data_IF_895970687112
#
_entry.id   IF_895970687112
#
_cell.length_a   1.000
_cell.length_b   1.000
_cell.length_c   1.000
_cell.angle_alpha   90.00
_cell.angle_beta   90.00
_cell.angle_gamma   90.00
#
_symmetry.space_group_name_H-M   'P 1'
#
loop_
_entity.id
_entity.type
_entity.pdbx_description
1 polymer ?
#
# COMPACT_ATOMS: atom_id res chain seq x y z
N UNK A 1 6.49 5.76 28.35
CA UNK A 1 6.65 5.20 27.50
C UNK A 1 6.48 5.27 26.07
N UNK A 2 6.79 4.93 24.81
CA UNK A 2 6.36 4.35 23.66
C UNK A 2 6.38 2.97 23.79
N UNK A 3 5.15 2.27 23.96
CA UNK A 3 4.96 0.67 24.37
C UNK A 3 4.97 0.36 22.49
N UNK A 4 6.48 -0.10 22.38
CA UNK A 4 6.68 -0.74 21.39
C UNK A 4 6.76 -2.46 21.25
N UNK A 5 5.96 -2.48 19.83
CA UNK A 5 4.97 -3.87 20.05
C UNK A 5 6.43 -4.97 19.31
N UNK A 6 6.96 -5.61 19.91
CA UNK A 6 8.19 -6.06 19.21
C UNK A 6 7.98 -7.28 18.17
N UNK A 7 6.57 -8.33 18.67
CA UNK A 7 6.00 -8.70 17.44
C UNK A 7 5.57 -8.30 16.26
N UNK A 8 4.91 -7.05 16.58
CA UNK A 8 4.20 -6.55 15.94
C UNK A 8 4.86 -5.69 14.39
N UNK A 9 6.54 -5.47 15.56
CA UNK A 9 7.91 -4.86 14.38
C UNK A 9 8.28 -5.95 13.39
N UNK A 10 8.49 -6.81 14.13
CA UNK A 10 8.84 -8.67 13.88
C UNK A 10 7.78 -8.84 12.22
N UNK A 11 6.60 -9.01 12.03
CA UNK A 11 5.44 -8.77 11.45
C UNK A 11 5.67 -8.30 10.39
N UNK A 12 5.55 -6.49 10.46
CA UNK A 12 5.76 -5.53 9.38
C UNK A 12 7.26 -6.37 8.77
N UNK A 13 8.28 -6.94 9.14
CA UNK A 13 9.93 -7.36 8.36
C UNK A 13 9.28 -8.31 7.73
N UNK A 14 8.65 -9.23 8.20
CA UNK A 14 7.95 -10.59 7.20
C UNK A 14 6.88 -10.55 6.60
N UNK A 15 6.59 -9.28 6.29
CA UNK A 15 5.82 -8.61 5.61
C UNK A 15 6.25 -7.73 4.52
N UNK A 16 7.44 -6.84 4.44
CA UNK A 16 7.84 -6.26 3.50
C UNK A 16 8.99 -7.61 2.72
N UNK A 17 9.67 -8.55 3.18
CA UNK A 17 10.49 -9.58 2.53
C UNK A 17 8.70 -10.09 1.96
N UNK A 18 7.86 -10.19 1.98
CA UNK A 18 6.39 -10.79 1.25
C UNK A 18 6.24 -10.11 0.23
N UNK A 19 6.08 -8.36 0.20
CA UNK A 19 6.37 -7.68 -0.60
C UNK A 19 7.08 -7.97 -2.50
N UNK A 20 8.50 -8.33 -1.69
CA UNK A 20 9.52 -8.93 -2.26
C UNK A 20 9.68 -9.78 -3.08
N UNK A 21 8.96 -10.89 -2.47
CA UNK A 21 8.84 -12.00 -3.20
C UNK A 21 7.34 -11.62 -4.31
N UNK A 22 6.41 -11.09 -3.71
CA UNK A 22 5.37 -11.23 -4.57
C UNK A 22 5.29 -10.60 -5.80
N UNK A 23 6.79 -9.90 -6.04
CA UNK A 23 7.41 -9.24 -7.41
C UNK A 23 8.55 -9.53 -7.76
N UNK A 24 9.28 -10.39 -7.21
CA UNK A 24 10.31 -11.13 -7.60
C UNK A 24 10.76 -12.51 -8.48
N UNK A 25 9.61 -13.04 -7.91
CA UNK A 25 9.29 -13.99 -8.35
C UNK A 25 8.52 -14.63 -10.01
N UNK A 26 10.03 -14.95 -10.47
CA UNK A 26 9.28 -15.12 -12.39
C UNK A 26 9.56 -16.15 -12.70
N UNK A 27 10.15 -17.54 -12.03
CA UNK A 27 9.59 -18.70 -12.34
C UNK A 27 8.04 -19.22 -12.39
N UNK A 28 7.87 -20.40 -13.58
CA UNK A 28 6.46 -20.84 -13.75
C UNK A 28 6.28 -21.52 -12.69
N UNK A 29 6.94 -22.30 -11.87
CA UNK A 29 6.61 -23.60 -11.08
C UNK A 29 6.57 -22.87 -9.62
N UNK A 30 7.26 -21.29 -9.73
CA UNK A 30 7.21 -21.01 -8.16
C UNK A 30 5.96 -19.86 -8.22
N UNK A 31 5.18 -19.66 -9.58
CA UNK A 31 4.71 -18.43 -9.75
C UNK A 31 3.00 -18.51 -8.52
N UNK A 32 2.42 -19.70 -8.59
CA UNK A 32 1.81 -19.87 -7.41
C UNK A 32 2.36 -19.58 -6.14
N UNK A 33 3.51 -19.22 -5.83
CA UNK A 33 3.64 -18.73 -4.32
C UNK A 33 3.64 -17.42 -4.55
N UNK A 34 3.26 -16.49 -5.24
CA UNK A 34 3.36 -15.03 -5.12
C UNK A 34 2.03 -14.95 -4.07
N UNK A 35 1.08 -15.93 -4.47
CA UNK A 35 -0.09 -15.61 -3.24
C UNK A 35 0.12 -15.37 -1.95
N UNK A 36 1.33 -15.90 -1.57
CA UNK A 36 2.13 -15.67 -0.29
C UNK A 36 2.22 -14.21 0.36
N UNK A 37 2.57 -13.58 -1.08
CA UNK A 37 3.23 -11.92 -0.70
C UNK A 37 1.36 -11.46 -0.30
N UNK A 38 0.29 -11.45 -0.75
CA UNK A 38 -0.68 -10.77 -1.13
C UNK A 38 -1.09 -10.04 0.22
N UNK A 39 -0.72 -10.71 1.01
CA UNK A 39 -1.49 -10.33 2.42
C UNK A 39 -1.05 -8.74 3.29
N UNK A 40 0.24 -8.58 2.99
CA UNK A 40 1.33 -7.95 3.28
C UNK A 40 0.65 -6.41 3.34
N UNK A 41 -0.26 -6.00 2.09
CA UNK A 41 -0.54 -5.06 1.84
C UNK A 41 -1.65 -4.39 2.66
N UNK A 42 -2.27 -5.51 3.15
CA UNK A 42 -3.82 -5.49 3.77
C UNK A 42 -3.47 -5.13 5.39
N UNK A 43 -2.33 -6.08 5.45
CA UNK A 43 -2.01 -6.00 7.36
C UNK A 43 -1.17 -4.69 7.55
N UNK A 44 -0.56 -4.27 6.52
CA UNK A 44 0.41 -2.82 6.67
C UNK A 44 -0.71 -1.60 6.49
N UNK A 45 -1.99 -1.67 6.04
CA UNK A 45 -2.85 -0.84 5.73
C UNK A 45 -3.74 -1.24 8.15
N UNK A 46 -3.93 -2.32 7.87
CA UNK A 46 -4.49 -2.78 9.14
C UNK A 46 -3.59 -2.08 10.22
N UNK A 47 -2.69 -2.14 10.28
CA UNK A 47 -1.87 -2.10 10.58
C UNK A 47 -1.71 -0.24 11.35
N UNK A 48 -1.45 0.01 10.36
CA UNK A 48 -1.59 1.58 10.19
C UNK A 48 -3.22 2.36 10.71
N UNK A 49 -4.25 1.75 10.10
CA UNK A 49 -5.36 2.09 10.62
C UNK A 49 -5.61 2.11 12.62
N UNK A 50 -5.00 0.45 12.93
CA UNK A 50 -5.09 0.12 14.20
C UNK A 50 -4.11 1.04 15.01
N UNK A 51 -2.98 1.73 15.02
CA UNK A 51 -1.56 2.68 15.34
C UNK A 51 -2.33 3.87 15.18
N UNK A 52 -3.12 4.01 14.53
CA UNK A 52 -3.89 5.59 14.29
C UNK A 52 -4.77 5.36 15.97
N UNK A 53 -5.68 5.40 15.26
CA UNK A 53 -6.89 4.64 16.33
C UNK A 53 -6.45 4.80 18.16
N UNK A 54 -5.59 4.11 18.04
CA UNK A 54 -4.82 3.74 19.69
C UNK A 54 -4.23 5.01 19.75
N UNK A 55 -3.68 5.80 18.81
CA UNK A 55 -2.69 7.23 19.04
C UNK A 55 -3.97 8.22 19.58
N UNK A 56 -4.70 8.29 18.77
CA UNK A 56 -6.48 9.29 18.58
C UNK A 56 -6.78 9.30 20.39
N UNK A 57 -7.01 8.20 20.85
CA UNK A 57 -7.07 7.57 22.21
C UNK A 57 -6.24 7.97 23.24
N UNK A 58 -4.95 7.89 22.90
CA UNK A 58 -3.99 8.14 24.02
C UNK A 58 -3.76 9.60 23.77
N UNK A 59 -4.16 10.54 22.92
CA UNK A 59 -3.68 11.80 22.71
C UNK A 59 -4.45 12.51 21.45
N UNK A 60 -6.05 12.97 22.27
CA UNK A 60 -6.68 13.58 21.45
C UNK A 60 -6.66 15.08 21.13
N UNK A 61 -5.87 15.85 21.81
CA UNK A 61 -6.15 17.41 21.31
C UNK A 61 -4.86 17.32 20.25
N UNK A 62 -4.28 16.77 19.59
CA UNK A 62 -3.92 16.52 18.66
C UNK A 62 -4.23 17.24 17.11
N UNK A 63 -4.23 18.15 16.77
CA UNK A 63 -5.15 18.52 15.51
C UNK A 63 -4.67 17.84 14.14
N UNK A 64 -5.60 18.17 13.26
CA UNK A 64 -5.73 17.37 12.13
C UNK A 64 -4.96 18.08 11.00
N UNK A 65 -4.46 18.99 11.17
CA UNK A 65 -3.44 19.69 10.59
C UNK A 65 -2.05 19.52 10.79
N UNK A 66 -1.63 19.62 12.11
CA UNK A 66 -0.39 18.88 13.00
C UNK A 66 0.04 17.23 12.05
N UNK A 67 -1.13 16.72 12.42
CA UNK A 67 -1.02 15.10 12.18
C UNK A 67 -0.84 14.96 10.43
N UNK A 68 -1.79 16.03 9.57
CA UNK A 68 -2.15 15.98 8.55
C UNK A 68 0.11 16.30 7.54
N UNK A 69 0.28 17.62 8.62
CA UNK A 69 1.97 18.03 7.90
C UNK A 69 2.59 16.78 8.14
N UNK A 70 2.78 16.02 9.48
CA UNK A 70 3.73 15.25 9.77
C UNK A 70 3.45 14.18 8.96
N UNK A 71 2.55 13.56 8.68
CA UNK A 71 1.97 12.41 7.74
C UNK A 71 2.59 12.84 6.52
N UNK A 72 2.21 13.70 5.88
CA UNK A 72 2.93 14.44 4.63
C UNK A 72 4.19 14.30 4.50
N UNK A 73 5.01 15.42 5.31
CA UNK A 73 6.66 14.90 5.01
C UNK A 73 7.26 13.64 5.49
N UNK A 74 6.39 12.87 6.26
CA UNK A 74 7.09 11.54 6.34
C UNK A 74 6.76 10.43 5.53
N UNK A 75 5.46 10.59 4.68
CA UNK A 75 5.38 9.67 3.60
C UNK A 75 5.73 10.01 2.15
N UNK A 76 4.45 11.10 1.67
CA UNK A 76 4.47 11.64 0.83
C UNK A 76 5.99 12.56 -0.20
N UNK A 77 6.98 12.97 0.87
CA UNK A 77 7.66 13.49 0.32
C UNK A 77 9.00 12.22 0.14
N UNK A 78 9.21 11.14 1.06
CA UNK A 78 9.67 10.08 0.34
C UNK A 78 9.09 9.24 -0.75
N UNK A 79 7.76 9.69 -0.89
CA UNK A 79 7.51 9.05 -2.06
C UNK A 79 7.65 9.97 -3.61
N UNK A 80 7.51 11.10 -3.38
CA UNK A 80 8.45 12.18 -4.55
C UNK A 80 9.39 11.95 -4.81
N UNK A 81 10.67 11.76 -3.76
CA UNK A 81 12.16 11.89 -4.10
C UNK A 81 11.84 10.51 -4.29
N UNK A 82 11.70 9.18 -3.98
CA UNK A 82 12.16 8.02 -5.05
C UNK A 82 11.38 7.90 -5.89
N UNK A 83 10.01 8.49 -6.28
CA UNK A 83 9.81 8.44 -7.74
C UNK A 83 10.71 9.37 -8.30
N UNK A 84 11.05 10.19 -8.39
CA UNK A 84 12.14 11.05 -9.28
C UNK A 84 13.73 10.47 -9.46
N UNK A 85 13.70 9.46 -8.09
CA UNK A 85 15.25 8.92 -8.29
C UNK A 85 14.47 7.56 -9.41
N UNK A 86 14.09 7.29 -9.07
CA UNK A 86 13.22 5.77 -10.69
C UNK A 86 13.40 6.67 -12.21
N UNK A 87 12.69 7.36 -12.03
CA UNK A 87 12.91 8.33 -13.34
C UNK A 87 14.35 8.78 -13.50
N UNK A 88 15.17 9.20 -12.78
CA UNK A 88 16.62 9.33 -13.20
C UNK A 88 17.02 8.24 -12.97
N UNK A 89 17.18 7.48 -12.52
CA UNK A 89 17.91 5.94 -12.99
C UNK A 89 17.81 5.62 -14.32
N UNK A 90 16.37 5.60 -14.67
CA UNK A 90 15.62 4.71 -15.82
C UNK A 90 16.57 5.74 -17.17
N UNK A 91 16.38 6.98 -16.78
CA UNK A 91 16.95 7.76 -17.72
C UNK A 91 18.27 7.74 -18.14
N UNK A 92 19.10 7.67 -17.36
CA UNK A 92 20.83 7.28 -16.93
C UNK A 92 20.87 5.68 -17.57
N UNK A 93 19.78 4.69 -17.92
CA UNK A 93 19.82 3.51 -18.55
C UNK A 93 19.38 3.81 -19.72
N UNK A 94 18.56 4.19 -20.19
CA UNK A 94 18.21 4.59 -21.63
C UNK A 94 19.34 5.53 -22.22
N UNK A 95 19.99 6.20 -21.60
CA UNK A 95 22.01 6.89 -22.04
C UNK A 95 23.00 5.90 -22.38
N UNK A 96 22.93 5.15 -21.26
CA UNK A 96 23.78 4.01 -20.97
C UNK A 96 23.54 2.66 -22.29
N UNK A 97 22.53 2.37 -22.39
CA UNK A 97 22.07 1.01 -22.92
C UNK A 97 21.99 1.29 -24.69
N UNK A 98 21.40 2.49 -24.90
CA UNK A 98 20.82 3.17 -25.45
C UNK A 98 19.12 2.27 -26.48
N UNK A 99 18.44 1.16 -24.63
CA UNK A 99 17.31 0.97 -24.93
C UNK A 99 16.64 2.01 -24.44
N UNK A 100 16.00 2.95 -25.12
CA UNK A 100 15.28 4.02 -24.65
C UNK A 100 13.74 3.52 -24.88
N UNK A 101 12.94 2.98 -23.59
CA UNK A 101 11.55 2.93 -23.39
C UNK A 101 10.96 4.20 -23.48
N UNK A 102 10.29 4.79 -24.24
CA UNK A 102 9.43 5.73 -23.82
C UNK A 102 8.87 6.14 -22.42
N UNK A 103 9.60 7.22 -22.17
CA UNK A 103 9.18 7.94 -20.77
C UNK A 103 8.25 9.09 -20.82
N UNK A 104 7.09 9.03 -20.71
CA UNK A 104 6.11 9.99 -20.74
C UNK A 104 5.66 9.78 -19.64
N UNK A 105 6.27 11.24 -19.12
CA UNK A 105 5.71 11.47 -17.77
C UNK A 105 3.86 12.29 -17.55
N UNK A 106 3.63 11.56 -16.93
CA UNK A 106 2.48 11.93 -16.57
C UNK A 106 1.77 12.36 -15.49
N UNK A 107 0.51 13.32 -14.91
CA UNK A 107 0.56 13.86 -13.51
C UNK A 107 -0.04 12.58 -13.33
N UNK A 108 -0.66 11.41 -13.67
CA UNK A 108 -0.95 10.15 -13.14
C UNK A 108 0.36 10.01 -11.92
N UNK A 109 1.11 9.98 -12.01
CA UNK A 109 2.50 9.79 -11.50
C UNK A 109 2.50 10.03 -10.02
N UNK A 110 2.06 11.43 -9.96
CA UNK A 110 1.85 12.09 -8.08
C UNK A 110 1.38 11.31 -7.25
N UNK A 111 0.20 10.32 -8.32
CA UNK A 111 -0.72 9.10 -7.68
C UNK A 111 -0.58 7.96 -7.43
N UNK A 112 -0.11 7.18 -8.78
CA UNK A 112 0.34 5.85 -8.51
C UNK A 112 1.99 6.04 -9.07
N UNK A 113 2.83 6.63 -8.64
CA UNK A 113 4.09 6.37 -8.98
C UNK A 113 4.75 6.13 -9.75
N UNK A 114 6.14 5.95 -10.24
CA UNK A 114 6.55 6.09 -11.35
C UNK A 114 7.04 4.89 -11.46
N UNK A 115 6.50 3.68 -10.69
CA UNK A 115 7.20 1.92 -10.26
C UNK A 115 6.05 1.62 -9.90
N UNK A 116 5.40 0.62 -9.72
CA UNK A 116 4.68 -0.32 -9.51
C UNK A 116 4.21 -0.41 -8.24
N UNK A 117 5.44 -0.52 -7.43
CA UNK A 117 5.22 -0.02 -5.92
C UNK A 117 4.95 0.42 -5.10
N UNK A 118 5.28 2.04 -5.41
CA UNK A 118 5.08 3.64 -4.87
C UNK A 118 3.75 3.66 -4.46
N UNK A 119 2.84 3.16 -5.49
CA UNK A 119 1.05 3.54 -5.34
C UNK A 119 0.53 3.34 -4.09
N UNK A 120 1.53 2.65 -2.81
CA UNK A 120 0.90 1.82 -1.99
C UNK A 120 1.52 3.60 -0.97
N UNK A 121 2.24 4.54 -1.00
CA UNK A 121 2.78 5.19 -0.20
C UNK A 121 1.51 6.45 0.06
N UNK A 122 1.49 7.01 -1.33
CA UNK A 122 -0.05 7.86 -1.56
C UNK A 122 -1.40 7.40 -1.04
N UNK A 123 -1.35 5.84 -1.41
CA UNK A 123 -2.57 5.08 -0.88
C UNK A 123 -2.45 5.22 0.82
N UNK A 124 -1.50 4.79 1.38
CA UNK A 124 -1.42 5.09 2.94
C UNK A 124 -1.63 6.47 3.28
N UNK A 125 -1.09 7.12 2.92
CA UNK A 125 -1.07 8.53 3.29
C UNK A 125 -2.67 9.02 3.51
N UNK A 126 -3.57 8.60 2.46
CA UNK A 126 -4.76 9.09 2.58
C UNK A 126 -5.69 8.22 3.48
N UNK A 127 -5.58 6.68 3.56
CA UNK A 127 -6.25 5.99 4.63
C UNK A 127 -5.71 6.77 5.89
N UNK A 128 -4.03 7.16 6.38
CA UNK A 128 -4.36 7.51 7.17
C UNK A 128 -4.75 8.93 7.68
N UNK A 129 -5.21 9.64 6.55
CA UNK A 129 -5.66 10.89 7.04
C UNK A 129 -7.38 10.89 7.22
N UNK A 130 -7.95 9.58 6.44
CA UNK A 130 -9.31 9.01 6.70
C UNK A 130 -9.10 9.04 8.26
N UNK A 131 -8.57 7.63 8.22
CA UNK A 131 -8.65 7.03 9.62
C UNK A 131 -8.77 7.57 11.00
N UNK A 132 -7.56 8.87 10.76
CA UNK A 132 -7.28 9.74 11.90
C UNK A 132 -9.10 10.78 12.30
N UNK A 133 -9.54 10.93 10.83
CA UNK A 133 -10.75 11.92 11.06
C UNK A 133 -12.07 10.99 11.82
N UNK A 134 -12.00 9.42 11.23
CA UNK A 134 -12.75 8.60 11.85
C UNK A 134 -12.66 8.41 12.98
N UNK A 135 -11.53 7.97 13.35
CA UNK A 135 -10.79 7.93 14.77
C UNK A 135 -11.05 9.09 15.49
N UNK A 136 -11.21 10.33 14.98
CA UNK A 136 -11.85 11.72 15.69
C UNK A 136 -13.06 11.61 16.41
N UNK A 137 -13.87 11.24 14.88
CA UNK A 137 -15.23 11.23 15.20
C UNK A 137 -15.72 9.98 16.35
N UNK A 138 -15.17 8.91 16.49
CA UNK A 138 -15.11 7.42 16.78
C UNK A 138 -15.01 8.14 18.42
N UNK A 139 -14.25 8.83 18.88
CA UNK A 139 -13.54 9.21 20.24
C UNK A 139 -14.68 10.08 20.54
N UNK A 140 -15.10 11.07 19.71
CA UNK A 140 -16.58 12.09 20.49
C UNK A 140 -17.84 10.80 20.41
N UNK A 141 -18.06 9.96 19.62
CA UNK A 141 -19.00 9.39 19.58
C UNK A 141 -19.03 7.94 19.86
N UNK A 142 -19.01 6.93 20.97
CA UNK A 142 -18.52 5.48 21.33
C UNK A 142 -19.48 4.77 20.79
N UNK A 143 -20.68 5.06 20.57
CA UNK A 143 -21.37 4.15 19.87
C UNK A 143 -21.17 3.90 18.47
N UNK A 144 -20.64 4.82 18.08
CA UNK A 144 -20.09 5.21 16.31
C UNK A 144 -18.95 3.66 16.20
N UNK A 145 -18.06 3.80 16.98
CA UNK A 145 -16.92 2.76 17.21
C UNK A 145 -17.41 0.82 16.47
N UNK A 146 -18.26 0.53 16.92
CA UNK A 146 -18.62 -0.63 16.30
C UNK A 146 -19.26 -0.86 14.88
N UNK A 147 -19.99 0.55 14.62
CA UNK A 147 -20.51 0.65 12.70
C UNK A 147 -19.39 1.38 12.05
N UNK A 148 -18.42 1.04 12.65
CA UNK A 148 -17.19 1.83 12.00
C UNK A 148 -16.38 0.59 11.69
N UNK A 149 -16.37 -0.56 12.59
CA UNK A 149 -15.62 -1.67 12.81
C UNK A 149 -16.58 -2.75 11.63
N UNK A 150 -18.08 -2.55 12.20
CA UNK A 150 -18.68 -3.49 10.98
C UNK A 150 -18.48 -2.94 9.50
N UNK A 151 -18.72 -1.40 9.29
CA UNK A 151 -18.99 -1.16 8.06
C UNK A 151 -17.04 -1.38 7.25
N UNK A 152 -16.36 -1.12 7.68
CA UNK A 152 -14.78 -1.89 7.72
C UNK A 152 -14.29 -3.34 7.03
N UNK A 153 -15.38 -3.91 8.22
CA UNK A 153 -15.41 -5.65 7.82
C UNK A 153 -15.86 -5.78 6.55
N UNK A 154 -17.06 -5.22 6.69
CA UNK A 154 -17.93 -5.46 5.62
C UNK A 154 -17.25 -4.78 3.98
N UNK A 155 -16.56 -3.78 4.43
CA UNK A 155 -15.82 -3.14 2.78
C UNK A 155 -14.90 -4.11 2.72
N UNK A 156 -14.08 -4.55 3.73
CA UNK A 156 -13.30 -5.78 3.28
C UNK A 156 -13.39 -6.86 2.49
N UNK A 157 -14.39 -7.98 3.25
CA UNK A 157 -15.51 -8.82 3.00
C UNK A 157 -15.71 -8.40 1.56
N UNK A 158 -16.37 -7.73 0.94
CA UNK A 158 -16.45 -6.86 -0.43
C UNK A 158 -15.40 -7.04 -1.36
N UNK A 159 -14.35 -7.08 -0.79
CA UNK A 159 -12.91 -6.72 -1.67
C UNK A 159 -12.84 -7.81 -2.22
N UNK A 160 -12.82 -8.54 -0.70
CA UNK A 160 -11.97 -9.80 -1.28
C UNK A 160 -13.14 -10.76 -2.39
N UNK A 161 -14.56 -10.37 -2.27
CA UNK A 161 -15.40 -11.36 -3.32
C UNK A 161 -15.16 -10.42 -4.38
N UNK A 162 -14.94 -9.62 -4.64
CA UNK A 162 -14.52 -9.13 -5.98
C UNK A 162 -13.85 -9.65 -6.83
N UNK A 163 -13.85 -10.72 -7.73
CA UNK A 163 -13.35 -11.64 -8.56
C UNK A 163 -12.24 -10.92 -9.22
N UNK A 164 -10.92 -11.30 -8.78
CA UNK A 164 -9.81 -10.59 -10.23
C UNK A 164 -9.59 -11.52 -11.05
N UNK A 165 -10.68 -10.65 -12.10
CA UNK A 165 -10.45 -11.64 -13.53
C UNK A 165 -9.40 -11.51 -14.61
N UNK A 166 -8.68 -10.20 -13.81
CA UNK A 166 -7.42 -10.82 -14.53
C UNK A 166 -6.16 -11.59 -13.96
N UNK A 167 -6.55 -12.39 -12.82
CA UNK A 167 -5.86 -13.18 -12.26
C UNK A 167 -6.35 -14.48 -13.03
N UNK A 168 -7.38 -15.19 -13.28
CA UNK A 168 -7.61 -16.21 -13.66
C UNK A 168 -7.21 -16.17 -15.05
N UNK A 169 -6.88 -15.25 -16.22
CA UNK A 169 -5.94 -14.92 -16.79
C UNK A 169 -4.73 -14.90 -17.36
N UNK A 170 -4.11 -14.52 -15.98
CA UNK A 170 -2.50 -14.85 -15.33
C UNK A 170 -2.06 -15.78 -15.04
N UNK A 171 -2.61 -16.24 -14.47
CA UNK A 171 -2.50 -18.03 -14.12
C UNK A 171 -2.47 -19.15 -15.04
N UNK A 172 -3.28 -18.82 -16.22
CA UNK A 172 -2.47 -19.79 -17.17
C UNK A 172 -3.34 -20.92 -17.73
N UNK A 173 -5.11 -20.69 -17.29
CA UNK A 173 -5.55 -21.23 -18.10
C UNK A 173 -6.08 -20.86 -19.07
N UNK A 174 -5.72 -20.11 -19.99
CA UNK A 174 -5.81 -20.50 -21.54
C UNK A 174 -4.76 -20.93 -22.57
N UNK A 175 -4.57 -22.06 -22.23
CA UNK A 175 -4.20 -23.19 -23.78
C UNK A 175 -4.72 -22.91 -24.93
N UNK A 176 -4.17 -21.49 -25.21
CA UNK A 176 -4.87 -20.74 -26.63
C UNK A 176 -3.68 -21.53 -27.24
N UNK A 177 -3.64 -22.69 -28.10
CA UNK A 177 -3.28 -23.33 -29.02
C UNK A 177 -3.54 -22.49 -30.09
N UNK A 178 -2.62 -20.99 -30.39
CA UNK A 178 -2.07 -20.61 -31.71
C UNK A 178 -1.00 -20.71 -32.30
N UNK A 179 -0.57 -21.20 -32.39
CA UNK A 179 0.56 -21.42 -33.72
C UNK A 179 0.15 -20.38 -34.56
N UNK A 180 0.93 -19.17 -34.92
CA UNK A 180 1.17 -18.54 -36.67
C UNK A 180 1.89 -17.41 -36.22
#
# INVERSE_FOLDING_TARGET
MKQRFITLDAVKVFAAISIVWLHTVSSPQLGFTSVLGRFAVPFFTSTAVFIIFTKVIQKPTVSFTDYTISRFKRIYIPFLIWSILYLLIRYLNCWITNLCTSINIKLEFLWTGTTHHLWFLPFILVVSLVTFLLAKFAYKHPKSKSWLAIIALITGIVVLIKPNYNLINQLGYTVSLSYQ
#
